data_IF_634898023406
#
_entry.id   IF_634898023406
#
_cell.length_a   1.000
_cell.length_b   1.000
_cell.length_c   1.000
_cell.angle_alpha   90.00
_cell.angle_beta   90.00
_cell.angle_gamma   90.00
#
_symmetry.space_group_name_H-M   'P 1'
#
loop_
_entity.id
_entity.type
_entity.pdbx_description
1 polymer ?
#
# COMPACT_ATOMS: atom_id res chain seq x y z
N UNK A 1 -4.78 -11.99 0.58
CA UNK A 1 -5.65 -12.37 -0.68
C UNK A 1 -6.85 -12.73 0.19
N UNK A 2 -7.65 -12.12 1.38
CA UNK A 2 -8.97 -12.41 2.17
C UNK A 2 -9.18 -13.97 2.46
N UNK A 3 -7.98 -14.87 2.58
CA UNK A 3 -8.24 -15.87 2.30
C UNK A 3 -7.28 -17.30 1.31
N UNK A 4 -7.62 -18.35 0.91
CA UNK A 4 -6.61 -19.36 -0.13
C UNK A 4 -6.80 -19.04 -1.57
N UNK A 5 -6.79 -19.63 -2.81
CA UNK A 5 -6.19 -19.26 -3.92
C UNK A 5 -7.65 -18.45 -4.67
N UNK A 6 -8.71 -19.18 -3.71
CA UNK A 6 -9.65 -19.39 -4.51
C UNK A 6 -10.67 -18.14 -4.47
N UNK A 7 -10.22 -17.28 -2.88
CA UNK A 7 -10.79 -16.18 -2.55
C UNK A 7 -9.64 -15.35 -3.28
N UNK A 8 -8.76 -15.16 -3.50
CA UNK A 8 -7.54 -14.62 -4.01
C UNK A 8 -7.92 -13.84 -5.64
N UNK A 9 -8.37 -15.05 -6.10
CA UNK A 9 -8.73 -15.02 -7.63
C UNK A 9 -9.60 -14.00 -7.67
N UNK A 10 -10.78 -14.51 -6.97
CA UNK A 10 -12.17 -13.43 -6.78
C UNK A 10 -12.02 -12.64 -6.88
N UNK A 11 -10.92 -12.14 -5.65
CA UNK A 11 -10.78 -10.85 -5.47
C UNK A 11 -10.14 -9.71 -6.89
N UNK A 12 -9.12 -10.26 -7.28
CA UNK A 12 -8.42 -9.91 -8.54
C UNK A 12 -9.49 -9.50 -9.50
N UNK A 13 -10.58 -10.62 -10.02
CA UNK A 13 -11.98 -9.93 -10.35
C UNK A 13 -12.47 -8.70 -10.33
N UNK A 14 -12.81 -8.66 -9.05
CA UNK A 14 -14.11 -8.08 -8.23
C UNK A 14 -12.96 -6.51 -8.49
N UNK A 15 -11.59 -6.19 -7.85
CA UNK A 15 -10.85 -5.12 -8.20
C UNK A 15 -10.70 -4.79 -9.82
N UNK A 16 -10.52 -5.62 -10.58
CA UNK A 16 -10.33 -5.15 -12.54
C UNK A 16 -12.11 -4.60 -12.21
N UNK A 17 -13.00 -5.10 -11.47
CA UNK A 17 -14.15 -4.40 -12.20
C UNK A 17 -14.71 -3.29 -12.20
N UNK A 18 -13.63 -2.47 -10.88
CA UNK A 18 -13.75 -1.01 -10.36
C UNK A 18 -12.65 -0.61 -10.60
N UNK A 19 -11.84 -1.13 -11.68
CA UNK A 19 -10.69 -0.03 -12.13
C UNK A 19 -9.88 0.06 -11.70
N UNK A 20 -9.38 -1.08 -10.35
CA UNK A 20 -8.47 -0.57 -9.47
C UNK A 20 -6.93 -1.67 -10.32
N UNK A 21 -5.71 -0.73 -10.19
CA UNK A 21 -4.96 -1.49 -11.81
C UNK A 21 -3.68 -2.34 -10.99
N UNK A 22 -3.96 -2.73 -9.55
CA UNK A 22 -3.52 -3.84 -9.49
C UNK A 22 -3.64 -4.34 -7.71
N UNK A 23 -3.03 -4.88 -7.36
CA UNK A 23 -3.33 -5.81 -5.85
C UNK A 23 -1.97 -5.96 -5.12
N UNK A 24 -1.70 -5.57 -4.23
CA UNK A 24 -0.62 -6.75 -3.09
C UNK A 24 -1.40 -7.47 -2.25
N UNK A 25 -0.36 -7.99 -2.38
CA UNK A 25 -0.54 -9.40 -1.16
C UNK A 25 0.42 -9.61 -0.41
N UNK A 26 0.67 -10.38 0.82
CA UNK A 26 1.42 -11.12 1.87
C UNK A 26 1.75 -12.13 2.02
N UNK A 27 2.55 -13.04 2.72
CA UNK A 27 2.61 -14.35 2.53
C UNK A 27 2.76 -14.33 3.52
N UNK A 28 1.68 -13.90 4.88
CA UNK A 28 1.47 -14.13 6.11
C UNK A 28 0.43 -15.22 6.21
N UNK A 29 0.32 -15.94 7.31
CA UNK A 29 -0.88 -16.57 7.58
C UNK A 29 -1.86 -15.63 8.03
N UNK A 30 -3.52 -16.43 7.79
CA UNK A 30 -4.65 -15.37 7.80
C UNK A 30 -5.43 -15.84 8.70
N UNK A 31 -5.96 -14.97 9.64
CA UNK A 31 -5.85 -13.54 9.69
C UNK A 31 -4.93 -12.79 9.57
N UNK A 32 -4.83 -11.69 8.96
CA UNK A 32 -3.39 -10.73 9.16
C UNK A 32 -3.34 -10.16 10.15
N UNK A 33 -2.02 -10.68 11.22
CA UNK A 33 -0.99 -9.71 11.91
C UNK A 33 -0.32 -8.80 11.54
N UNK A 34 -0.71 -7.25 11.74
CA UNK A 34 -0.05 -6.06 11.52
C UNK A 34 1.69 -6.35 11.32
N UNK A 35 2.54 -6.11 10.80
CA UNK A 35 3.74 -5.72 10.21
C UNK A 35 4.48 -5.39 11.79
N UNK A 36 3.64 -4.03 12.42
CA UNK A 36 4.11 -3.67 13.78
C UNK A 36 3.63 -4.11 15.24
N UNK A 37 2.94 -5.24 15.28
CA UNK A 37 2.51 -5.63 16.36
C UNK A 37 3.77 -6.96 16.57
N UNK A 38 4.41 -6.80 17.65
CA UNK A 38 5.45 -7.52 18.22
C UNK A 38 4.99 -8.85 18.66
N UNK A 39 4.97 -10.11 18.14
CA UNK A 39 4.87 -11.74 18.24
C UNK A 39 6.18 -12.38 18.95
N UNK A 40 6.04 -13.24 20.07
CA UNK A 40 7.27 -13.57 20.81
C UNK A 40 7.53 -14.85 19.97
N UNK A 41 9.20 -14.91 19.38
CA UNK A 41 9.36 -15.99 18.37
C UNK A 41 9.22 -15.71 16.97
N UNK A 42 8.38 -14.49 16.46
CA UNK A 42 8.61 -13.81 15.35
C UNK A 42 7.16 -14.31 14.75
N UNK A 43 6.50 -14.23 13.84
CA UNK A 43 5.28 -14.23 13.18
C UNK A 43 5.59 -15.28 12.08
N UNK A 44 4.51 -15.85 12.22
CA UNK A 44 4.32 -17.24 11.29
C UNK A 44 4.18 -17.03 9.74
N UNK A 45 4.96 -17.51 8.60
CA UNK A 45 4.42 -16.96 7.16
C UNK A 45 3.90 -17.86 6.41
N UNK A 46 2.92 -18.19 5.74
CA UNK A 46 2.86 -19.07 4.82
C UNK A 46 3.66 -19.79 4.01
N UNK A 47 3.29 -20.74 4.06
CA UNK A 47 4.15 -21.92 3.16
C UNK A 47 4.64 -21.04 2.04
N UNK A 48 5.60 -21.56 1.33
CA UNK A 48 6.24 -20.70 0.11
C UNK A 48 5.50 -21.36 -1.13
N UNK A 49 5.43 -22.93 -1.31
CA UNK A 49 3.99 -23.54 -2.27
C UNK A 49 3.09 -22.78 -2.29
N UNK A 50 2.42 -22.78 -1.50
CA UNK A 50 0.97 -22.47 -0.62
C UNK A 50 0.56 -20.96 -1.49
N UNK A 51 2.02 -20.16 -1.28
CA UNK A 51 1.52 -18.43 -1.84
C UNK A 51 1.94 -18.41 -2.72
N UNK A 52 2.89 -19.35 -3.32
CA UNK A 52 3.12 -19.38 -5.26
C UNK A 52 1.96 -19.56 -5.69
N UNK A 53 1.71 -20.76 -5.34
CA UNK A 53 0.09 -21.30 -6.01
C UNK A 53 -1.28 -20.37 -6.06
N UNK A 54 -1.05 -19.42 -4.77
CA UNK A 54 -2.09 -18.16 -4.68
C UNK A 54 -1.79 -17.32 -5.62
N UNK A 55 -0.73 -16.81 -6.34
CA UNK A 55 -0.37 -15.72 -6.58
C UNK A 55 -0.55 -16.50 -8.40
N UNK A 56 0.04 -17.74 -8.61
CA UNK A 56 -0.15 -18.14 -9.97
C UNK A 56 -1.78 -17.81 -10.67
N UNK A 57 -2.98 -18.56 -9.39
CA UNK A 57 -4.17 -18.62 -9.78
C UNK A 57 -4.56 -16.95 -9.60
N UNK A 58 -4.17 -16.28 -9.00
CA UNK A 58 -4.45 -14.71 -9.08
C UNK A 58 -4.12 -13.83 -10.66
N UNK A 59 -2.79 -14.59 -11.18
CA UNK A 59 -2.36 -14.16 -12.72
C UNK A 59 -3.31 -15.04 -13.24
N UNK A 60 -3.92 -16.60 -13.72
CA UNK A 60 -4.28 -16.54 -14.39
C UNK A 60 -6.14 -16.27 -14.49
N UNK A 61 -6.05 -15.62 -13.96
CA UNK A 61 -7.52 -15.19 -13.31
C UNK A 61 -8.15 -13.45 -13.63
N UNK A 62 -6.93 -12.74 -14.36
CA UNK A 62 -6.72 -11.65 -14.77
C UNK A 62 -7.69 -11.60 -16.15
N UNK A 63 -8.38 -10.28 -16.12
CA UNK A 63 -9.44 -10.41 -17.18
C UNK A 63 -8.10 -9.41 -18.63
N UNK A 64 -7.81 -7.84 -17.73
CA UNK A 64 -6.67 -7.26 -17.91
C UNK A 64 -5.31 -7.77 -17.81
N UNK A 65 -3.87 -7.57 -18.73
CA UNK A 65 -2.88 -8.19 -18.53
C UNK A 65 -2.60 -7.65 -18.22
N UNK A 66 -2.29 -5.62 -17.81
CA UNK A 66 -2.01 -4.20 -17.40
C UNK A 66 -2.23 -4.83 -15.89
N UNK A 67 -3.10 -5.67 -15.36
CA UNK A 67 -3.51 -5.69 -14.03
C UNK A 67 -2.19 -6.22 -13.05
N UNK A 68 -1.55 -5.49 -12.15
CA UNK A 68 -0.50 -6.10 -11.48
C UNK A 68 -0.93 -6.90 -10.52
N UNK A 69 -0.23 -7.74 -10.08
CA UNK A 69 0.01 -8.42 -8.86
C UNK A 69 1.17 -8.35 -7.91
N UNK A 70 1.31 -7.55 -6.95
CA UNK A 70 2.47 -7.28 -6.06
C UNK A 70 2.41 -8.25 -4.88
N UNK A 71 3.70 -9.21 -5.00
CA UNK A 71 4.06 -10.20 -4.06
C UNK A 71 4.60 -9.07 -2.98
N UNK A 72 4.54 -9.03 -1.65
CA UNK A 72 4.88 -8.78 -0.64
C UNK A 72 5.58 -9.35 0.38
N UNK A 73 6.69 -9.67 0.60
CA UNK A 73 7.67 -10.63 1.58
C UNK A 73 8.06 -9.65 2.80
N UNK A 74 7.41 -10.76 3.88
CA UNK A 74 7.09 -10.16 5.12
C UNK A 74 8.22 -10.74 6.02
N UNK A 75 9.22 -11.73 5.22
CA UNK A 75 10.45 -12.18 6.19
C UNK A 75 11.27 -11.76 7.07
N UNK A 76 11.62 -10.21 7.06
CA UNK A 76 12.52 -9.65 7.60
C UNK A 76 11.52 -8.93 8.59
N UNK A 77 10.56 -9.03 8.73
CA UNK A 77 9.31 -8.41 9.26
C UNK A 77 8.84 -9.42 10.72
N UNK A 78 9.00 -10.64 10.23
CA UNK A 78 8.60 -11.86 10.83
C UNK A 78 10.40 -12.64 11.84
N UNK A 79 11.01 -12.22 11.17
CA UNK A 79 12.59 -12.13 11.92
C UNK A 79 13.55 -13.04 11.23
N UNK A 80 13.28 -13.20 9.95
CA UNK A 80 14.14 -14.72 9.21
C UNK A 80 15.04 -13.75 8.48
N UNK A 81 16.00 -14.26 8.45
CA UNK A 81 17.38 -13.51 7.39
C UNK A 81 16.80 -13.38 5.84
N UNK A 82 18.15 -12.42 4.93
CA UNK A 82 18.18 -12.60 4.01
C UNK A 82 18.20 -13.94 2.77
N UNK A 83 18.29 -14.74 3.34
CA UNK A 83 18.48 -15.54 2.53
C UNK A 83 17.14 -16.20 2.65
N UNK A 84 16.57 -16.34 3.23
CA UNK A 84 14.77 -16.92 3.72
C UNK A 84 13.69 -15.38 2.60
N UNK A 85 14.28 -14.02 2.59
CA UNK A 85 13.59 -13.47 2.03
C UNK A 85 13.83 -13.59 0.54
N UNK A 86 15.12 -13.78 0.29
CA UNK A 86 15.57 -14.10 -1.25
C UNK A 86 14.63 -15.25 -1.53
N UNK A 87 14.86 -16.40 -0.95
CA UNK A 87 14.01 -17.76 -1.00
C UNK A 87 12.76 -17.33 -1.46
N UNK A 88 11.77 -16.78 -0.82
CA UNK A 88 10.72 -16.14 -0.92
C UNK A 88 10.66 -15.32 -2.39
N UNK A 89 11.32 -14.38 -2.31
CA UNK A 89 10.76 -13.49 -3.38
C UNK A 89 11.54 -14.03 -4.93
N UNK A 90 12.33 -15.00 -5.23
CA UNK A 90 12.88 -15.56 -5.78
C UNK A 90 11.30 -16.49 -6.66
N UNK A 91 10.69 -17.43 -5.62
CA UNK A 91 9.45 -18.06 -5.67
C UNK A 91 8.25 -17.51 -6.35
N UNK A 92 8.56 -16.28 -5.74
CA UNK A 92 7.06 -15.52 -6.15
C UNK A 92 7.50 -14.84 -7.56
N UNK A 93 8.67 -14.18 -8.13
CA UNK A 93 8.91 -14.09 -9.16
C UNK A 93 8.35 -14.85 -10.01
N UNK A 94 9.25 -16.27 -9.49
CA UNK A 94 8.28 -17.38 -10.69
C UNK A 94 7.32 -17.79 -10.92
N UNK A 95 6.09 -17.64 -9.85
CA UNK A 95 4.98 -17.69 -9.69
C UNK A 95 4.43 -16.55 -10.57
N UNK A 96 4.80 -15.92 -11.23
CA UNK A 96 4.41 -14.95 -11.52
C UNK A 96 4.06 -13.55 -11.41
N UNK A 97 4.48 -12.97 -9.70
CA UNK A 97 4.66 -11.98 -9.87
C UNK A 97 4.74 -10.97 -10.68
N UNK A 98 4.44 -9.44 -10.59
CA UNK A 98 4.98 -8.46 -11.33
C UNK A 98 6.17 -7.50 -10.57
N UNK A 99 5.63 -7.95 -9.68
CA UNK A 99 7.03 -6.89 -8.30
C UNK A 99 7.26 -7.35 -7.08
N UNK A 100 8.03 -7.27 -6.20
CA UNK A 100 8.05 -7.72 -5.22
C UNK A 100 7.75 -6.35 -4.28
N UNK A 101 7.04 -6.62 -3.24
CA UNK A 101 6.93 -5.22 -2.35
C UNK A 101 8.16 -5.63 -1.12
N UNK A 102 9.38 -5.45 -0.93
CA UNK A 102 9.94 -5.86 0.63
C UNK A 102 10.50 -5.30 1.35
N UNK A 103 9.76 -5.39 2.48
CA UNK A 103 9.48 -4.56 4.02
C UNK A 103 10.28 -5.00 5.12
N UNK A 104 10.71 -3.97 5.85
CA UNK A 104 11.31 -4.34 7.02
C UNK A 104 10.62 -3.14 8.04
N UNK A 105 11.24 -3.40 9.10
CA UNK A 105 10.56 -2.78 10.44
C UNK A 105 11.46 -2.40 11.52
N UNK A 106 12.81 -2.38 10.37
CA UNK A 106 14.03 -1.38 11.50
C UNK A 106 13.97 0.19 10.72
N UNK A 107 14.37 0.89 11.68
CA UNK A 107 14.45 2.82 11.74
C UNK A 107 15.59 2.74 9.97
N UNK A 108 16.22 1.92 9.75
CA UNK A 108 17.66 1.84 9.21
C UNK A 108 17.29 1.68 7.81
N UNK A 109 17.72 1.71 6.77
CA UNK A 109 17.40 0.23 5.37
C UNK A 109 18.49 -0.36 5.29
N UNK A 110 18.95 -0.94 6.10
CA UNK A 110 20.40 -2.09 6.18
C UNK A 110 19.44 -3.48 5.50
N UNK A 111 17.89 -3.81 5.78
CA UNK A 111 17.34 -4.93 5.19
C UNK A 111 17.36 -5.06 3.37
N UNK A 112 16.89 -3.41 3.23
CA UNK A 112 16.60 -3.19 1.94
C UNK A 112 18.04 -3.47 1.22
N UNK A 113 18.78 -2.65 1.71
CA UNK A 113 19.96 -2.33 1.20
C UNK A 113 20.80 -3.80 0.64
N UNK A 114 20.74 -4.69 1.78
CA UNK A 114 21.11 -6.28 1.57
C UNK A 114 19.93 -6.55 0.84
N UNK A 115 18.86 -6.73 0.60
CA UNK A 115 17.93 -7.28 -0.39
C UNK A 115 18.68 -6.76 -1.89
N UNK A 116 18.63 -5.66 -2.15
CA UNK A 116 18.57 -4.77 -3.53
C UNK A 116 19.85 -5.37 -3.87
N UNK A 117 21.46 -5.34 -3.01
CA UNK A 117 22.09 -5.91 -3.66
C UNK A 117 22.67 -7.50 -4.02
N UNK A 118 21.54 -8.27 -3.82
CA UNK A 118 21.77 -9.45 -4.12
C UNK A 118 20.58 -9.97 -4.96
N UNK A 119 19.14 -9.39 -5.48
CA UNK A 119 18.52 -9.61 -5.56
C UNK A 119 18.86 -8.97 -7.63
N UNK A 120 19.66 -8.56 -8.29
CA UNK A 120 20.47 -8.98 -9.19
C UNK A 120 19.47 -7.99 -10.11
N UNK A 121 18.40 -7.36 -9.61
CA UNK A 121 17.11 -6.35 -10.42
C UNK A 121 16.15 -7.85 -11.72
N UNK A 122 15.77 -8.68 -10.61
CA UNK A 122 15.26 -9.47 -11.28
C UNK A 122 13.94 -9.59 -11.48
N UNK A 123 13.61 -8.49 -10.95
CA UNK A 123 11.62 -7.67 -11.06
C UNK A 123 11.90 -6.74 -9.92
N UNK A 124 11.02 -5.96 -10.89
CA UNK A 124 10.66 -4.31 -9.55
C UNK A 124 10.58 -4.42 -8.61
N UNK A 125 11.40 -3.53 -7.18
CA UNK A 125 11.06 -3.17 -5.94
C UNK A 125 10.27 -2.83 -5.88
N UNK A 126 9.16 -2.43 -4.87
CA UNK A 126 8.23 -2.07 -3.82
C UNK A 126 8.82 -2.03 -2.74
N UNK A 127 8.57 -0.52 -2.06
CA UNK A 127 9.31 -0.08 -0.32
C UNK A 127 8.52 0.42 0.31
N UNK A 128 8.43 0.48 1.37
CA UNK A 128 7.62 1.29 2.43
C UNK A 128 8.23 2.06 2.99
N UNK A 129 8.51 2.94 2.91
CA UNK A 129 9.67 3.58 3.97
C UNK A 129 9.32 4.43 5.07
N UNK A 130 8.38 3.95 5.58
CA UNK A 130 7.49 4.77 6.87
C UNK A 130 8.30 4.77 8.24
N UNK A 131 9.34 3.74 8.03
CA UNK A 131 10.70 3.41 9.44
C UNK A 131 11.43 3.99 8.87
N UNK A 132 12.57 4.14 7.77
CA UNK A 132 13.71 4.75 7.21
C UNK A 132 13.39 5.55 6.77
N UNK A 133 12.52 6.76 6.70
CA UNK A 133 12.16 7.34 6.55
C UNK A 133 12.99 9.11 6.38
N UNK A 134 14.18 8.93 6.70
CA UNK A 134 15.52 9.60 6.87
C UNK A 134 16.43 9.15 5.76
N UNK A 135 15.93 8.25 4.98
CA UNK A 135 17.08 7.78 4.00
C UNK A 135 16.39 8.92 2.90
N UNK A 136 17.59 9.42 2.14
CA UNK A 136 17.74 10.06 1.08
C UNK A 136 16.94 9.54 -0.35
N UNK A 137 16.06 9.83 -0.52
CA UNK A 137 15.01 9.32 -2.05
C UNK A 137 15.65 9.13 -2.50
N UNK A 138 17.20 9.68 -3.16
CA UNK A 138 18.25 9.49 -4.74
C UNK A 138 18.62 8.32 -4.32
N UNK A 139 19.22 7.28 -2.77
CA UNK A 139 19.41 6.30 -2.58
C UNK A 139 18.91 5.10 -2.94
N UNK A 140 17.32 5.60 -2.71
CA UNK A 140 16.48 4.35 -3.36
C UNK A 140 16.48 4.83 -4.85
N UNK A 141 16.87 5.70 -5.75
CA UNK A 141 17.27 5.57 -6.98
C UNK A 141 18.51 5.13 -7.45
N UNK A 142 19.43 5.23 -6.69
CA UNK A 142 20.55 4.44 -6.87
C UNK A 142 20.58 2.57 -6.54
N UNK A 143 19.92 2.30 -5.71
CA UNK A 143 19.08 1.08 -5.61
C UNK A 143 18.18 0.66 -6.37
N UNK A 144 18.07 1.23 -7.67
CA UNK A 144 16.80 1.28 -9.07
C UNK A 144 15.91 0.52 -8.19
N UNK A 145 15.32 1.11 -6.81
CA UNK A 145 13.83 1.00 -6.16
C UNK A 145 12.69 1.61 -7.76
N UNK A 146 11.75 0.34 -7.82
CA UNK A 146 11.10 0.91 -8.89
C UNK A 146 9.54 1.53 -8.41
N UNK A 147 9.17 1.82 -7.20
CA UNK A 147 8.40 2.29 -6.30
C UNK A 147 8.46 2.47 -4.70
N UNK A 148 7.95 3.53 -4.28
CA UNK A 148 8.33 3.94 -3.08
C UNK A 148 7.01 4.46 -2.68
N UNK A 149 5.96 3.63 -0.87
CA UNK A 149 5.07 3.81 -0.94
C UNK A 149 5.02 4.69 0.49
N UNK A 150 4.43 5.40 0.42
CA UNK A 150 4.34 6.35 1.74
C UNK A 150 2.45 6.15 2.38
N UNK A 151 2.86 5.32 2.64
CA UNK A 151 1.79 4.41 3.28
C UNK A 151 0.77 5.20 4.43
N UNK A 152 0.88 5.73 5.08
CA UNK A 152 -0.39 6.46 6.28
C UNK A 152 -0.19 7.78 6.68
N UNK A 153 0.68 8.54 5.89
CA UNK A 153 1.26 10.32 6.16
C UNK A 153 -0.14 10.72 6.45
N UNK A 154 -1.21 10.60 5.32
CA UNK A 154 -2.31 11.36 5.12
C UNK A 154 -3.40 11.21 6.18
N UNK A 155 -3.47 9.91 6.92
CA UNK A 155 -4.39 10.06 7.66
C UNK A 155 -3.76 10.03 8.86
N UNK A 156 -2.39 9.93 9.19
CA UNK A 156 -1.70 10.81 10.19
C UNK A 156 -1.88 11.95 10.79
N UNK A 157 -1.91 12.98 9.46
CA UNK A 157 -2.22 14.67 9.30
C UNK A 157 -3.53 14.90 9.08
N UNK A 158 -4.26 13.92 8.99
CA UNK A 158 -5.89 14.34 9.36
C UNK A 158 -6.27 14.01 10.83
N UNK A 159 -5.57 13.16 11.22
CA UNK A 159 -6.03 12.53 12.76
C UNK A 159 -4.89 14.16 13.59
N UNK A 160 -4.32 14.66 13.45
CA UNK A 160 -3.39 16.01 14.31
C UNK A 160 -4.31 17.16 13.93
N UNK A 161 -4.76 17.46 12.54
CA UNK A 161 -5.76 18.39 12.34
C UNK A 161 -7.05 18.26 12.86
N UNK A 162 -8.15 17.34 12.60
CA UNK A 162 -8.92 16.68 13.16
C UNK A 162 -9.03 17.77 15.14
N UNK A 163 -7.69 16.67 15.49
CA UNK A 163 -7.73 16.51 17.05
C UNK A 163 -7.36 18.14 17.88
N UNK A 164 -7.00 18.98 16.41
CA UNK A 164 -6.52 20.17 17.31
C UNK A 164 -7.59 21.01 16.79
N UNK A 165 -8.51 20.88 15.86
CA UNK A 165 -9.44 21.70 15.40
C UNK A 165 -10.25 21.79 16.41
N UNK A 166 -11.21 20.64 16.97
CA UNK A 166 -12.03 20.23 18.03
C UNK A 166 -11.59 20.77 18.79
N UNK A 167 -10.52 20.72 19.51
CA UNK A 167 -9.89 21.12 20.83
C UNK A 167 -10.18 22.73 20.94
N UNK A 168 -9.38 23.20 19.64
CA UNK A 168 -9.32 24.82 19.50
C UNK A 168 -11.18 25.43 19.61
N UNK A 169 -12.00 24.71 18.79
CA UNK A 169 -14.07 25.06 19.29
C UNK A 169 -14.21 25.02 20.22
N UNK A 170 -13.41 23.81 20.94
CA UNK A 170 -14.29 23.62 22.52
C UNK A 170 -13.95 24.39 23.40
N UNK A 171 -12.74 25.00 23.43
CA UNK A 171 -12.09 25.61 24.47
C UNK A 171 -12.50 27.08 23.74
N UNK A 172 -12.38 27.74 23.14
CA UNK A 172 -13.13 28.90 22.64
C UNK A 172 -14.73 29.29 22.86
N UNK A 173 -15.28 28.01 22.53
CA UNK A 173 -16.57 28.26 22.36
C UNK A 173 -17.16 28.83 20.99
N UNK A 174 -16.52 29.12 20.04
CA UNK A 174 -16.21 30.21 18.80
C UNK A 174 -15.26 29.09 17.54
N UNK A 175 -15.43 29.70 16.62
CA UNK A 175 -15.02 29.37 15.32
C UNK A 175 -14.11 30.60 14.35
N UNK A 176 -13.55 31.89 15.47
CA UNK A 176 -12.88 32.76 14.95
C UNK A 176 -11.37 32.33 15.19
N UNK A 177 -11.23 31.43 16.38
CA UNK A 177 -9.50 30.87 16.03
C UNK A 177 -9.00 29.53 15.11
N UNK A 178 -9.90 29.26 14.19
CA UNK A 178 -9.61 27.81 13.36
C UNK A 178 -9.97 28.59 12.16
N UNK A 179 -11.04 29.48 12.08
CA UNK A 179 -11.70 29.39 10.55
C UNK A 179 -10.45 29.89 9.60
N UNK A 180 -8.79 30.84 10.16
CA UNK A 180 -8.02 31.07 9.02
C UNK A 180 -6.97 29.72 8.76
N UNK A 181 -7.20 29.00 9.70
CA UNK A 181 -6.46 27.58 9.45
C UNK A 181 -6.53 26.06 9.16
N UNK A 182 -7.59 26.43 8.26
CA UNK A 182 -8.93 25.41 7.79
C UNK A 182 -8.91 26.18 5.95
N UNK A 183 -9.38 25.01 4.95
CA UNK A 183 -9.36 25.13 3.82
C UNK A 183 -11.41 25.89 4.02
N UNK A 184 -11.24 26.79 2.66
CA UNK A 184 -12.62 27.54 2.53
C UNK A 184 -13.84 26.46 1.79
N UNK A 185 -15.19 26.66 2.57
CA UNK A 185 -16.18 25.85 2.13
C UNK A 185 -16.27 25.64 0.29
N UNK A 186 -15.60 26.61 0.12
CA UNK A 186 -15.26 26.69 -1.81
C UNK A 186 -14.96 25.71 -2.13
N UNK A 187 -13.52 25.11 -1.03
CA UNK A 187 -12.49 24.31 -1.82
C UNK A 187 -13.39 22.78 -1.15
N UNK A 188 -14.03 22.44 -0.61
CA UNK A 188 -15.02 21.21 -1.04
C UNK A 188 -15.80 21.36 -1.91
N UNK A 189 -16.33 22.48 -2.24
CA UNK A 189 -17.17 22.29 -3.54
C UNK A 189 -16.38 22.11 -4.37
N UNK A 190 -15.18 22.48 -4.31
CA UNK A 190 -13.69 22.04 -5.82
C UNK A 190 -13.75 20.84 -6.24
N UNK A 191 -13.32 20.10 -4.92
CA UNK A 191 -13.25 18.58 -4.34
C UNK A 191 -14.53 18.14 -5.04
N UNK A 192 -15.54 18.70 -4.94
CA UNK A 192 -16.67 17.84 -4.92
C UNK A 192 -17.19 17.43 -6.56
N UNK A 193 -16.43 19.17 -7.40
CA UNK A 193 -17.12 18.87 -8.77
C UNK A 193 -18.18 19.64 -9.63
N UNK A 194 -18.39 20.65 -8.08
CA UNK A 194 -20.04 21.02 -8.24
C UNK A 194 -20.01 21.86 -9.64
N UNK A 195 -18.79 22.70 -10.03
CA UNK A 195 -18.63 23.20 -11.45
C UNK A 195 -19.38 21.94 -12.51
N UNK A 196 -19.12 20.52 -12.21
CA UNK A 196 -19.67 20.42 -13.77
C UNK A 196 -20.96 20.02 -13.27
N UNK A 197 -21.62 19.32 -12.27
CA UNK A 197 -22.75 19.14 -11.92
C UNK A 197 -23.65 20.77 -11.98
N UNK A 198 -23.31 21.98 -12.07
CA UNK A 198 -24.29 22.79 -12.30
C UNK A 198 -24.04 23.19 -14.01
N UNK A 199 -23.00 22.95 -14.50
CA UNK A 199 -22.91 22.79 -16.59
C UNK A 199 -23.77 21.64 -16.70
N UNK A 200 -24.30 20.36 -16.00
CA UNK A 200 -25.23 19.40 -16.26
C UNK A 200 -26.86 19.78 -16.24
N UNK A 201 -26.82 20.44 -15.05
CA UNK A 201 -28.12 21.09 -14.22
C UNK A 201 -28.36 22.27 -15.94
N UNK A 202 -27.59 23.17 -16.33
CA UNK A 202 -27.45 24.00 -17.16
C UNK A 202 -28.40 23.44 -18.00
N UNK A 203 -27.71 22.22 -18.56
CA UNK A 203 -27.69 21.29 -20.09
C UNK A 203 -29.14 20.50 -19.90
N UNK A 204 -29.46 20.17 -18.45
CA UNK A 204 -30.65 19.24 -18.65
C UNK A 204 -32.44 19.56 -17.93
N UNK A 205 -31.92 20.27 -17.36
CA UNK A 205 -32.55 21.40 -16.55
C UNK A 205 -33.08 22.24 -16.65
N UNK A 206 -32.84 23.40 -17.99
CA UNK A 206 -32.90 24.28 -18.26
C UNK A 206 -33.84 24.54 -19.81
N UNK A 207 -35.00 23.36 -19.67
CA UNK A 207 -35.35 23.15 -20.48
C UNK A 207 -36.81 22.52 -19.83
N UNK A 208 -37.63 23.31 -18.99
CA UNK A 208 -38.31 23.67 -18.22
C UNK A 208 -38.79 24.32 -17.47
#
# INVERSE_FOLDING_TARGET
>A
GYGNFNNARRLVKKLEQRGIAGVCIEDKLFPKTNSFIAVEGGQPLADIEEFSLKLTAMKDSQSDPDFQVIARVEAFIAGWDLDEALKRAEAYRVAGADAILMHSKKADPSDIEAFVNVWENRLPIVIVPTKYYTTPTDKFRDWKISMAIWANHNIRASIQAIQATSKQIFEDESLVGVEKKIVDVSEIFRLQNVAELKEAEKKYLNGK
#
